data_IF_069475437920
#
_entry.id   IF_069475437920
#
_cell.length_a   1.000
_cell.length_b   1.000
_cell.length_c   1.000
_cell.angle_alpha   90.00
_cell.angle_beta   90.00
_cell.angle_gamma   90.00
#
_symmetry.space_group_name_H-M   'P 1'
#
loop_
_entity.id
_entity.type
_entity.pdbx_description
1 polymer ?
#
# COMPACT_ATOMS: atom_id res chain seq x y z
N UNK A 1 9.18 -14.63 2.27
CA UNK A 1 8.15 -13.55 2.91
C UNK A 1 8.34 -12.30 1.97
N UNK A 2 9.15 -11.79 1.77
CA UNK A 2 9.16 -10.27 0.97
C UNK A 2 9.13 -11.00 -0.39
N UNK A 3 9.01 -11.71 -1.23
CA UNK A 3 8.51 -11.74 -2.25
C UNK A 3 7.06 -12.12 -2.44
N UNK A 4 6.28 -11.92 -1.48
CA UNK A 4 4.94 -11.83 -1.62
C UNK A 4 4.36 -10.92 -2.27
N UNK A 5 3.42 -11.54 -3.25
CA UNK A 5 2.33 -10.09 -3.78
C UNK A 5 1.65 -9.19 -3.17
N UNK A 6 1.46 -8.14 -3.21
CA UNK A 6 0.37 -7.11 -2.39
C UNK A 6 -0.01 -5.99 -3.86
N UNK A 7 -0.79 -5.47 -3.23
CA UNK A 7 -1.29 -3.76 -3.80
C UNK A 7 -1.07 -2.34 -3.14
N UNK A 8 -0.45 -1.93 -4.19
CA UNK A 8 -0.19 -1.16 -3.52
C UNK A 8 0.12 0.88 -4.51
N UNK A 9 -0.54 1.91 -4.44
CA UNK A 9 -0.09 3.25 -4.75
C UNK A 9 1.04 3.26 -5.56
N UNK A 10 1.26 3.27 -6.90
CA UNK A 10 2.34 3.19 -7.54
C UNK A 10 2.31 4.66 -8.02
N UNK A 11 1.37 5.66 -8.28
CA UNK A 11 1.42 6.60 -9.12
C UNK A 11 0.26 7.46 -9.03
N UNK A 12 0.48 8.83 -9.15
CA UNK A 12 -1.16 9.88 -8.15
C UNK A 12 -1.00 11.01 -9.23
N UNK A 13 -2.06 11.50 -9.58
CA UNK A 13 -2.29 12.49 -10.21
C UNK A 13 -3.88 13.74 -9.38
N UNK A 14 -2.82 14.63 -9.21
CA UNK A 14 -4.02 15.70 -8.36
C UNK A 14 -3.91 17.30 -9.15
N UNK A 15 -4.93 17.47 -9.38
CA UNK A 15 -5.60 18.59 -10.07
C UNK A 15 -5.23 19.92 -9.40
N UNK A 16 -4.02 20.47 -10.08
CA UNK A 16 -3.62 21.78 -9.63
C UNK A 16 -2.11 21.44 -9.47
N UNK A 17 -1.50 20.16 -9.23
CA UNK A 17 -0.50 20.03 -8.84
C UNK A 17 0.70 19.36 -9.72
N UNK A 18 1.50 20.20 -10.15
CA UNK A 18 2.57 19.82 -11.51
C UNK A 18 3.64 18.53 -11.06
N UNK A 19 3.86 18.44 -9.69
CA UNK A 19 4.90 17.75 -9.20
C UNK A 19 4.90 17.72 -7.64
N UNK A 20 5.89 16.64 -7.25
CA UNK A 20 5.83 16.31 -5.83
C UNK A 20 5.78 17.68 -4.76
N UNK A 21 6.47 18.57 -5.29
CA UNK A 21 7.00 19.97 -4.54
C UNK A 21 5.76 20.55 -4.37
N UNK A 22 4.98 20.57 -4.93
CA UNK A 22 3.72 21.58 -5.55
C UNK A 22 2.58 21.82 -4.14
N UNK A 23 2.30 22.65 -3.89
CA UNK A 23 1.10 22.66 -2.60
C UNK A 23 -0.09 23.05 -3.24
N UNK A 24 -1.47 22.45 -2.57
CA UNK A 24 -2.63 22.73 -3.15
C UNK A 24 -3.73 23.59 -2.27
N UNK A 25 -3.97 24.39 -3.15
CA UNK A 25 -4.90 25.50 -2.55
C UNK A 25 -5.95 24.83 -1.62
N UNK A 26 -6.06 25.37 -0.23
CA UNK A 26 -7.08 24.82 1.26
C UNK A 26 -6.80 23.54 1.26
N UNK A 27 -5.33 23.05 1.18
CA UNK A 27 -4.99 21.55 2.05
C UNK A 27 -3.89 22.33 2.71
N UNK A 28 -3.59 21.71 4.00
CA UNK A 28 -2.36 21.91 4.79
C UNK A 28 -1.24 21.49 4.44
N UNK A 29 -1.22 20.11 4.47
CA UNK A 29 0.04 19.56 4.19
C UNK A 29 0.34 19.81 2.85
N UNK A 30 1.81 19.24 1.89
CA UNK A 30 2.01 19.89 0.51
C UNK A 30 2.01 18.30 -0.18
N UNK A 31 2.60 17.84 -1.19
CA UNK A 31 2.16 16.74 -1.95
C UNK A 31 2.90 16.28 -1.65
N UNK A 32 4.31 16.52 -1.01
CA UNK A 32 5.25 15.33 -0.78
C UNK A 32 5.07 14.70 0.65
N UNK A 33 4.16 15.64 1.38
CA UNK A 33 3.54 14.61 2.41
C UNK A 33 2.34 13.78 2.58
N UNK A 34 1.48 14.65 1.71
CA UNK A 34 0.54 13.38 1.51
C UNK A 34 1.26 12.50 0.40
N UNK A 35 2.16 12.29 -0.45
CA UNK A 35 2.35 10.94 -1.07
C UNK A 35 3.01 10.57 0.24
N UNK A 36 4.40 10.48 1.07
CA UNK A 36 4.26 9.99 1.86
C UNK A 36 3.12 9.34 2.63
N UNK A 37 2.23 9.94 3.47
CA UNK A 37 0.86 9.02 4.06
C UNK A 37 -0.11 8.21 2.89
N UNK A 38 0.09 8.43 1.74
CA UNK A 38 -0.52 7.95 0.64
C UNK A 38 0.31 6.21 0.87
N UNK A 39 1.62 6.13 0.47
CA UNK A 39 2.16 5.41 0.68
C UNK A 39 1.71 4.39 1.85
N UNK A 40 1.30 4.77 2.72
CA UNK A 40 0.88 3.68 3.84
C UNK A 40 -0.42 3.26 4.17
N UNK A 41 -1.31 3.80 2.98
CA UNK A 41 -1.79 2.85 2.47
C UNK A 41 -2.03 1.53 2.53
N UNK A 42 -3.17 0.28 2.68
CA UNK A 42 -2.95 -1.14 2.61
C UNK A 42 -4.16 -1.38 2.65
N UNK A 43 -4.14 -1.96 0.99
CA UNK A 43 -5.43 -2.60 0.31
C UNK A 43 -5.29 -4.07 -0.32
N UNK A 44 -6.11 -4.45 0.36
CA UNK A 44 -7.01 -5.77 0.36
C UNK A 44 -7.54 -5.96 -1.07
N UNK A 45 -7.32 -6.82 -1.80
CA UNK A 45 -8.33 -7.29 -3.08
C UNK A 45 -9.08 -7.56 -2.38
N UNK A 46 -10.63 -8.03 -2.89
CA UNK A 46 -11.86 -7.55 -2.51
C UNK A 46 -12.56 -8.81 -3.97
N UNK A 47 -12.13 -8.92 -4.78
CA UNK A 47 -13.00 -9.54 -5.84
C UNK A 47 -12.47 -10.98 -6.09
N UNK A 48 -12.94 -11.36 -7.19
CA UNK A 48 -12.19 -12.83 -7.37
C UNK A 48 -11.30 -12.92 -8.73
N UNK A 49 -11.41 -11.90 -9.38
CA UNK A 49 -10.82 -12.21 -11.18
C UNK A 49 -9.51 -11.33 -10.48
N UNK A 50 -8.60 -11.54 -11.09
CA UNK A 50 -7.22 -10.78 -11.54
C UNK A 50 -7.23 -9.50 -11.70
N UNK A 51 -6.44 -8.38 -11.33
CA UNK A 51 -6.34 -7.05 -10.73
C UNK A 51 -5.17 -7.02 -11.10
N UNK A 52 -4.75 -6.47 -12.23
CA UNK A 52 -3.11 -5.78 -12.40
C UNK A 52 -2.89 -4.35 -12.42
N UNK A 53 -3.98 -3.99 -12.49
CA UNK A 53 -3.61 -2.40 -11.94
C UNK A 53 -5.38 -1.89 -12.14
N UNK A 54 -5.44 -0.42 -11.40
CA UNK A 54 -6.72 0.02 -11.14
C UNK A 54 -6.27 1.62 -10.87
N UNK A 55 -7.14 2.26 -11.34
CA UNK A 55 -7.30 3.63 -11.27
C UNK A 55 -8.68 3.83 -10.68
N UNK A 56 -8.50 4.68 -9.40
CA UNK A 56 -9.75 5.47 -8.17
C UNK A 56 -9.15 6.62 -8.18
N UNK A 57 -10.16 7.25 -8.99
CA UNK A 57 -10.59 8.63 -9.35
C UNK A 57 -11.64 8.73 -7.52
N UNK A 58 -11.28 10.18 -7.15
CA UNK A 58 -11.93 10.78 -5.95
C UNK A 58 -11.61 12.77 -6.23
N UNK A 59 -12.98 12.72 -5.78
CA UNK A 59 -13.36 13.77 -5.29
C UNK A 59 -13.95 14.45 -4.37
N UNK A 60 -12.71 15.20 -3.35
CA UNK A 60 -12.79 15.22 -1.81
C UNK A 60 -13.57 17.07 -1.84
N UNK A 61 -14.85 17.48 -1.80
CA UNK A 61 -15.07 18.68 -1.30
C UNK A 61 -16.30 18.44 0.08
N UNK A 62 -16.52 19.99 0.85
CA UNK A 62 -17.29 20.14 2.13
C UNK A 62 -16.36 19.10 3.24
N UNK A 63 -15.11 18.63 3.01
CA UNK A 63 -14.53 17.77 4.14
C UNK A 63 -12.93 18.59 5.03
N UNK A 64 -13.09 18.56 6.03
CA UNK A 64 -12.18 19.21 6.29
C UNK A 64 -10.82 18.08 6.45
N UNK A 65 -11.31 17.02 6.42
CA UNK A 65 -9.65 15.71 6.54
C UNK A 65 -10.44 14.92 4.81
N UNK A 66 -8.78 14.19 4.62
CA UNK A 66 -9.07 13.26 3.65
C UNK A 66 -8.52 12.05 4.13
N UNK A 67 -9.28 10.87 4.57
CA UNK A 67 -8.57 9.98 5.39
C UNK A 67 -8.90 8.79 4.13
N UNK A 68 -7.91 7.64 4.28
CA UNK A 68 -7.56 6.58 3.81
C UNK A 68 -9.30 5.94 3.32
N UNK A 69 -10.35 5.90 4.55
CA UNK A 69 -11.36 4.88 4.25
C UNK A 69 -11.91 5.61 3.22
N UNK A 70 -11.97 6.82 2.58
CA UNK A 70 -12.60 7.53 1.64
C UNK A 70 -12.07 6.55 0.43
N UNK A 71 -10.61 6.33 0.00
CA UNK A 71 -10.64 5.37 -0.65
C UNK A 71 -11.08 4.19 -1.16
N UNK A 72 -11.22 3.63 -0.20
CA UNK A 72 -12.01 2.22 0.22
C UNK A 72 -13.34 2.59 -0.18
N UNK A 73 -13.90 3.45 -0.39
CA UNK A 73 -15.12 3.97 -0.76
C UNK A 73 -15.54 4.14 -1.53
N UNK A 74 -14.47 5.00 -2.73
CA UNK A 74 -14.22 5.21 -3.86
C UNK A 74 -14.13 3.74 -5.19
N UNK A 75 -14.04 2.63 -4.52
CA UNK A 75 -13.80 1.93 -5.34
C UNK A 75 -14.30 0.20 -4.51
N UNK A 76 -14.53 -0.99 -5.36
CA UNK A 76 -15.21 -1.85 -5.00
C UNK A 76 -14.54 -2.92 -5.17
N UNK A 77 -13.21 -2.55 -5.86
CA UNK A 77 -12.05 -4.05 -5.68
C UNK A 77 -11.03 -3.94 -4.58
N UNK A 78 -11.18 -3.25 -3.74
CA UNK A 78 -10.31 -3.15 -2.68
C UNK A 78 -10.96 -2.63 -1.64
N UNK A 79 -10.41 -3.34 -0.37
CA UNK A 79 -10.95 -2.73 1.25
C UNK A 79 -9.36 -2.48 1.69
N UNK A 80 -9.08 -1.26 2.36
CA UNK A 80 -8.52 -0.40 3.11
C UNK A 80 -8.18 -0.78 4.68
N UNK A 81 -7.30 -1.40 4.71
CA UNK A 81 -6.87 -2.22 6.08
C UNK A 81 -6.94 -1.04 7.09
N UNK A 82 -6.48 0.15 6.90
CA UNK A 82 -6.25 1.18 7.65
C UNK A 82 -7.28 2.30 7.18
N UNK A 83 -8.45 2.19 7.65
CA UNK A 83 -9.22 3.48 7.00
C UNK A 83 -9.29 5.03 7.80
N UNK A 84 -8.72 4.61 9.16
CA UNK A 84 -8.85 5.56 10.37
C UNK A 84 -6.96 6.71 9.35
N UNK A 85 -6.38 6.50 8.68
CA UNK A 85 -5.22 6.60 8.06
C UNK A 85 -5.44 8.42 7.75
N UNK A 86 -4.40 9.46 8.19
CA UNK A 86 -4.97 11.09 7.72
C UNK A 86 -4.08 11.12 6.80
N UNK A 87 -4.44 11.20 5.45
CA UNK A 87 -3.86 11.66 4.02
C UNK A 87 -3.74 13.26 4.12
N UNK A 88 -4.59 14.19 4.41
CA UNK A 88 -4.08 15.15 4.47
C UNK A 88 -5.13 16.18 5.41
N UNK A 89 -5.06 17.49 6.09
CA UNK A 89 -6.05 18.56 6.15
C UNK A 89 -6.09 18.99 5.33
N UNK A 90 -7.58 19.73 5.08
CA UNK A 90 -8.24 20.64 4.28
C UNK A 90 -9.31 21.47 4.75
N UNK A 91 -9.41 23.02 3.86
CA UNK A 91 -9.95 23.73 4.30
C UNK A 91 -11.70 22.91 3.99
N UNK A 92 -12.60 23.37 4.28
CA UNK A 92 -14.09 22.81 3.83
C UNK A 92 -14.65 23.41 2.88
N UNK A 93 -13.81 24.63 2.36
CA UNK A 93 -13.91 24.85 1.11
C UNK A 93 -13.69 24.62 -0.10
N UNK A 94 -12.25 23.61 0.23
CA UNK A 94 -11.33 23.60 -0.63
C UNK A 94 -12.27 22.30 -1.76
N UNK A 95 -11.73 22.25 -2.66
CA UNK A 95 -11.70 20.97 -3.41
C UNK A 95 -10.43 20.20 -3.76
N UNK A 96 -10.89 18.54 -3.44
CA UNK A 96 -9.57 17.92 -4.32
C UNK A 96 -10.16 17.04 -5.15
N UNK A 97 -9.52 17.18 -6.19
CA UNK A 97 -9.63 16.13 -7.38
C UNK A 97 -8.33 14.94 -7.43
N UNK A 98 -8.31 13.42 -7.01
CA UNK A 98 -7.00 13.00 -6.84
C UNK A 98 -7.84 11.89 -7.78
N UNK A 99 -6.58 11.35 -8.88
CA UNK A 99 -6.18 9.84 -9.42
C UNK A 99 -5.63 9.47 -8.82
N UNK A 100 -5.48 7.66 -8.41
CA UNK A 100 -4.94 7.16 -8.00
C UNK A 100 -4.54 5.89 -8.47
N UNK A 101 -3.38 5.41 -8.98
CA UNK A 101 -3.18 4.36 -9.47
C UNK A 101 -2.66 2.88 -8.87
N UNK A 102 -3.25 2.14 -8.36
CA UNK A 102 -3.01 0.93 -7.45
C UNK A 102 -2.85 0.00 -8.64
N UNK A 103 -1.73 -0.76 -8.10
CA UNK A 103 -1.06 -2.05 -8.84
C UNK A 103 -0.41 -2.91 -7.88
N UNK A 104 -0.36 -3.76 -8.69
CA UNK A 104 -0.15 -5.53 -8.26
C UNK A 104 1.67 -5.72 -8.13
N UNK A 105 2.68 -5.94 -7.21
CA UNK A 105 3.36 -6.30 -7.62
C UNK A 105 4.21 -6.63 -6.25
N UNK A 106 5.35 -6.89 -6.14
CA UNK A 106 6.25 -7.40 -5.21
C UNK A 106 7.44 -6.75 -4.73
N UNK A 107 7.59 -6.70 -3.25
CA UNK A 107 8.99 -6.31 -2.87
C UNK A 107 8.32 -4.70 -2.50
N UNK A 108 9.76 -4.28 -3.04
CA UNK A 108 9.72 -2.86 -3.01
C UNK A 108 10.11 -1.97 -4.40
N UNK A 109 9.26 -1.04 -5.02
CA UNK A 109 10.04 -0.57 -6.48
C UNK A 109 10.08 1.24 -6.25
N UNK A 110 11.59 1.25 -6.58
CA UNK A 110 11.69 2.99 -6.50
C UNK A 110 10.28 3.60 -7.32
N UNK A 111 10.29 5.01 -6.81
CA UNK A 111 9.70 6.13 -8.03
C UNK A 111 10.01 5.82 -9.48
N UNK A 112 11.33 5.68 -9.63
CA UNK A 112 11.74 6.17 -11.06
C UNK A 112 11.10 4.87 -11.88
N UNK A 113 10.86 3.57 -11.87
CA UNK A 113 10.78 2.24 -12.24
C UNK A 113 9.06 2.34 -12.54
N UNK A 114 8.04 3.08 -11.46
CA UNK A 114 6.85 3.18 -11.85
C UNK A 114 6.61 4.06 -12.58
N UNK A 115 7.63 5.30 -13.15
CA UNK A 115 7.63 5.96 -14.33
C UNK A 115 6.62 5.50 -15.33
N UNK A 116 5.81 5.79 -16.60
CA UNK A 116 5.01 5.43 -17.16
C UNK A 116 5.67 6.34 -18.70
N UNK A 117 6.03 5.44 -19.64
CA UNK A 117 6.67 6.67 -20.59
C UNK A 117 5.53 7.37 -21.45
N UNK A 118 4.69 7.53 -21.59
CA UNK A 118 3.61 8.02 -22.26
C UNK A 118 2.89 8.89 -20.93
N UNK A 119 3.16 8.95 -20.19
CA UNK A 119 2.18 9.42 -18.65
C UNK A 119 2.02 10.83 -18.87
N UNK A 120 0.72 11.27 -18.86
CA UNK A 120 -0.19 12.24 -18.97
C UNK A 120 0.44 13.47 -17.99
N UNK A 121 0.70 14.91 -18.83
CA UNK A 121 1.33 15.83 -17.66
C UNK A 121 0.87 15.73 -16.54
N UNK A 122 1.35 16.13 -15.21
CA UNK A 122 0.69 15.99 -14.19
C UNK A 122 0.91 14.91 -13.33
N UNK A 123 1.57 13.69 -14.03
CA UNK A 123 1.25 12.33 -12.98
C UNK A 123 2.78 11.93 -12.32
N UNK A 124 2.48 11.91 -11.16
CA UNK A 124 3.48 11.84 -9.92
C UNK A 124 3.70 9.81 -9.88
N UNK A 125 4.87 9.77 -10.39
CA UNK A 125 5.27 8.15 -9.78
C UNK A 125 5.44 8.27 -8.41
N UNK A 126 5.38 7.20 -7.54
CA UNK A 126 5.84 7.39 -6.33
C UNK A 126 6.81 5.51 -5.57
N UNK A 127 7.36 5.93 -4.81
CA UNK A 127 7.78 4.69 -4.34
C UNK A 127 6.58 3.52 -4.16
N UNK A 128 6.61 2.39 -4.48
CA UNK A 128 5.57 1.33 -4.13
C UNK A 128 6.36 -0.11 -3.31
N UNK A 129 5.42 0.13 -1.97
CA UNK A 129 6.14 -0.98 -1.13
C UNK A 129 4.84 -1.89 -1.20
N UNK A 130 4.47 -3.19 -1.74
CA UNK A 130 4.24 -3.72 -1.98
C UNK A 130 4.02 -5.24 -0.83
N UNK A 131 5.26 -5.28 -0.18
CA UNK A 131 5.18 -6.44 0.73
C UNK A 131 4.17 -6.22 1.75
N UNK A 132 3.44 -7.70 2.28
CA UNK A 132 2.65 -7.29 3.67
C UNK A 132 2.76 -7.89 4.28
N UNK A 133 4.34 -8.18 4.26
CA UNK A 133 4.98 -8.43 5.72
C UNK A 133 5.69 -7.02 6.10
N UNK A 134 5.32 -6.75 7.74
CA UNK A 134 6.32 -5.82 8.34
C UNK A 134 7.11 -6.11 9.23
N UNK A 135 7.47 -7.44 9.70
CA UNK A 135 8.36 -7.94 10.18
C UNK A 135 8.25 -9.75 10.47
N UNK A 136 9.41 -9.68 10.25
CA UNK A 136 9.97 -11.75 10.67
C UNK A 136 10.62 -11.58 12.29
N UNK A 137 10.97 -12.32 12.65
CA UNK A 137 11.63 -12.59 14.02
C UNK A 137 11.92 -14.09 13.69
N UNK A 138 12.66 -14.65 13.94
CA UNK A 138 12.70 -16.13 13.89
C UNK A 138 14.13 -16.47 15.12
N UNK A 139 13.45 -17.50 15.60
CA UNK A 139 14.94 -18.61 16.27
C UNK A 139 14.63 -19.76 15.88
N UNK A 140 15.98 -20.33 16.23
CA UNK A 140 16.05 -21.65 16.07
C UNK A 140 16.18 -22.24 17.41
N UNK A 141 16.02 -23.28 17.89
CA UNK A 141 15.44 -23.70 18.85
C UNK A 141 16.09 -25.91 18.88
N UNK A 142 16.81 -26.13 19.69
CA UNK A 142 17.73 -27.80 19.64
C UNK A 142 15.76 -28.06 19.90
N UNK A 143 15.88 -29.29 19.53
CA UNK A 143 14.45 -30.04 19.79
C UNK A 143 14.58 -31.84 19.95
N UNK A 144 14.07 -32.32 21.06
CA UNK A 144 14.15 -33.45 20.68
C UNK A 144 13.08 -34.36 20.19
N UNK A 145 13.09 -35.47 19.51
CA UNK A 145 11.93 -35.82 18.64
C UNK A 145 12.18 -37.72 19.14
N UNK A 146 11.19 -38.66 19.70
CA UNK A 146 11.65 -39.74 20.59
C UNK A 146 13.16 -39.62 21.01
N UNK A 147 14.45 -40.69 20.58
CA UNK A 147 15.98 -40.85 21.03
C UNK A 147 16.29 -39.80 20.39
N UNK A 148 16.08 -39.21 19.23
CA UNK A 148 16.97 -38.42 18.59
C UNK A 148 16.88 -36.69 18.95
N UNK A 149 17.88 -36.33 19.38
CA UNK A 149 18.89 -35.02 19.75
C UNK A 149 19.24 -34.11 18.99
N UNK A 150 19.18 -34.68 17.85
CA UNK A 150 19.82 -33.63 16.42
C UNK A 150 18.75 -33.22 16.17
N UNK A 151 17.86 -32.69 16.15
CA UNK A 151 16.35 -31.77 15.39
C UNK A 151 16.41 -30.95 15.90
N UNK A 152 16.22 -29.68 15.29
CA UNK A 152 16.15 -28.34 15.31
C UNK A 152 14.35 -28.19 15.59
N UNK A 153 14.01 -26.82 15.69
CA UNK A 153 12.38 -26.46 15.59
C UNK A 153 12.91 -25.00 15.22
N UNK A 154 12.24 -24.38 14.25
CA UNK A 154 12.12 -23.10 14.00
C UNK A 154 11.38 -22.89 14.42
N UNK A 155 11.60 -21.23 15.61
CA UNK A 155 10.06 -20.27 15.18
C UNK A 155 10.15 -19.26 14.56
N UNK A 156 9.36 -18.63 14.48
CA UNK A 156 8.71 -17.59 13.17
C UNK A 156 7.58 -16.84 14.30
N UNK A 157 8.19 -15.20 14.06
CA UNK A 157 7.10 -14.49 14.69
C UNK A 157 6.44 -13.56 12.99
N UNK A 158 5.92 -13.60 12.66
CA UNK A 158 5.47 -12.93 11.55
C UNK A 158 4.42 -12.41 11.70
N UNK A 159 4.87 -10.32 11.55
CA UNK A 159 3.66 -9.49 11.88
C UNK A 159 3.31 -9.15 10.22
N UNK A 160 2.34 -8.98 10.08
CA UNK A 160 1.88 -8.38 8.73
C UNK A 160 1.31 -7.34 8.59
N UNK A 161 0.43 -6.66 7.82
CA UNK A 161 0.28 -5.48 7.44
C UNK A 161 -1.74 -5.73 7.75
N UNK A 162 -2.42 -7.06 7.89
CA UNK A 162 -3.41 -6.95 7.99
C UNK A 162 -4.04 -7.30 5.96
N UNK A 163 -3.63 -7.75 5.46
CA UNK A 163 -4.41 -7.76 4.08
C UNK A 163 -3.94 -9.61 3.73
N UNK A 164 -3.09 -10.11 4.77
CA UNK A 164 -3.13 -11.60 4.34
C UNK A 164 -3.41 -11.84 6.35
N UNK A 165 -3.48 -13.21 6.35
CA UNK A 165 -3.20 -14.05 7.71
C UNK A 165 -1.61 -14.60 7.60
N UNK A 166 -1.03 -14.16 8.94
CA UNK A 166 0.59 -14.73 8.93
C UNK A 166 0.99 -16.35 8.34
N UNK A 167 0.21 -17.27 8.96
CA UNK A 167 0.09 -18.24 8.58
C UNK A 167 -0.61 -18.26 6.79
N UNK A 168 -0.92 -18.02 6.34
CA UNK A 168 -1.39 -18.22 4.30
C UNK A 168 0.00 -17.07 3.82
N UNK A 169 0.23 -16.43 4.66
CA UNK A 169 1.78 -16.13 3.97
C UNK A 169 2.98 -16.67 3.90
N UNK A 170 2.88 -17.37 5.28
CA UNK A 170 4.18 -18.76 5.08
C UNK A 170 4.00 -19.70 4.37
N UNK A 171 2.35 -20.37 4.21
CA UNK A 171 2.56 -20.76 3.16
C UNK A 171 2.42 -20.43 1.87
N UNK A 172 2.16 -19.40 1.45
CA UNK A 172 2.41 -19.08 -0.03
C UNK A 172 4.02 -18.94 -0.07
N UNK A 173 4.94 -18.43 0.67
CA UNK A 173 6.11 -17.86 0.76
C UNK A 173 6.42 -19.44 0.63
N UNK A 174 6.40 -20.44 0.87
CA UNK A 174 7.02 -22.00 0.72
C UNK A 174 6.46 -22.48 -0.81
N UNK A 175 5.22 -21.65 -1.26
CA UNK A 175 4.73 -22.53 -2.80
C UNK A 175 5.94 -21.61 -3.87
N UNK A 176 6.80 -20.47 -3.21
CA UNK A 176 7.25 -19.75 -4.17
C UNK A 176 8.78 -20.37 -3.95
N UNK A 177 9.44 -21.00 -3.30
CA UNK A 177 10.40 -21.45 -3.06
C UNK A 177 10.55 -23.32 -3.78
#
# INVERSE_FOLDING_TARGET
LSSLEGYTISGIFIEGADHEFATIKGVVEDVTEMILNLKQVRFKKMVDHDVNNEKITLSIKGRSEFTAGMIGEATNSFAIMNPNLLICTMDTTAKLNIELTVTKGRGYVPADENKVKDAPFGFIPIDSIYTPIKNVKYAIENTRVEQRTDYEKLVMDVTTDGTIHPEEAVKQASRIL
#
